data_IF_605398242326
#
_entry.id   IF_605398242326
#
_cell.length_a   1.000
_cell.length_b   1.000
_cell.length_c   1.000
_cell.angle_alpha   90.00
_cell.angle_beta   90.00
_cell.angle_gamma   90.00
#
_symmetry.space_group_name_H-M   'P 1'
#
loop_
_entity.id
_entity.type
_entity.pdbx_description
1 polymer ?
#
# COMPACT_ATOMS: atom_id res chain seq x y z
N UNK A 1 -4.81 40.11 8.53
CA UNK A 1 -3.12 40.69 7.65
C UNK A 1 -2.76 39.24 7.06
N UNK A 2 -2.85 38.24 8.37
CA UNK A 2 -1.90 37.32 8.54
C UNK A 2 -3.03 36.11 8.07
N UNK A 3 -3.86 36.15 7.20
CA UNK A 3 -4.49 34.99 6.83
C UNK A 3 -4.21 34.82 5.12
N UNK A 4 -3.21 36.07 4.59
CA UNK A 4 -2.95 35.72 3.67
C UNK A 4 -1.45 35.08 2.95
N UNK A 5 -0.71 34.86 4.35
CA UNK A 5 0.59 34.34 4.39
C UNK A 5 0.20 32.72 4.05
N UNK A 6 -1.28 32.15 5.02
CA UNK A 6 -0.98 31.12 5.15
C UNK A 6 -1.14 30.04 4.14
N UNK A 7 -2.24 30.77 2.98
CA UNK A 7 -2.26 30.42 1.70
C UNK A 7 -1.46 30.51 1.03
N UNK A 8 -0.22 31.05 0.93
CA UNK A 8 1.13 31.05 0.28
C UNK A 8 1.79 29.81 0.22
N UNK A 9 1.76 29.42 1.42
CA UNK A 9 2.55 28.02 1.94
C UNK A 9 2.01 26.95 1.23
N UNK A 10 0.85 26.95 1.21
CA UNK A 10 0.29 25.42 1.01
C UNK A 10 0.14 25.09 -0.50
N UNK A 11 0.57 25.70 -1.55
CA UNK A 11 0.88 26.60 -2.72
C UNK A 11 2.20 25.82 -3.28
N UNK A 12 3.18 25.73 -2.51
CA UNK A 12 4.71 25.32 -2.80
C UNK A 12 4.99 24.14 -2.34
N UNK A 13 4.42 23.26 -1.76
CA UNK A 13 4.38 21.78 -1.63
C UNK A 13 4.25 20.98 -3.02
N UNK A 14 4.79 20.28 -3.86
CA UNK A 14 4.58 19.50 -4.32
C UNK A 14 4.24 18.27 -3.59
N UNK A 15 3.40 18.06 -4.18
CA UNK A 15 2.25 16.54 -4.06
C UNK A 15 3.33 15.45 -4.61
N UNK A 16 3.78 14.39 -3.56
CA UNK A 16 4.39 13.44 -3.72
C UNK A 16 3.11 12.34 -4.71
N UNK A 17 3.08 11.19 -5.38
CA UNK A 17 1.80 10.34 -5.83
C UNK A 17 0.99 10.00 -4.18
N UNK A 18 -0.40 10.25 -4.25
CA UNK A 18 -1.18 10.03 -3.26
C UNK A 18 -0.61 8.96 -2.89
N UNK A 19 -0.49 7.50 -3.27
CA UNK A 19 -0.42 6.31 -2.63
C UNK A 19 0.66 5.57 -2.35
N UNK A 20 1.90 6.72 -2.56
CA UNK A 20 2.98 6.39 -1.93
C UNK A 20 3.74 7.27 -0.81
N UNK A 21 4.23 7.11 0.34
CA UNK A 21 4.55 7.44 1.72
C UNK A 21 6.08 7.10 1.40
N UNK A 22 6.80 8.09 2.16
CA UNK A 22 8.08 8.11 2.71
C UNK A 22 8.32 7.46 4.04
N UNK A 23 8.91 6.23 4.55
CA UNK A 23 9.05 6.08 5.42
C UNK A 23 10.81 5.76 5.55
N UNK A 24 11.82 6.31 6.95
CA UNK A 24 13.20 5.84 6.62
C UNK A 24 13.61 4.70 7.10
N UNK A 25 12.96 3.55 7.58
CA UNK A 25 12.97 2.17 7.45
C UNK A 25 13.18 1.62 6.20
N UNK A 26 11.82 1.85 5.36
CA UNK A 26 11.10 0.90 4.51
C UNK A 26 11.30 1.64 3.14
N UNK A 27 11.50 2.91 2.87
CA UNK A 27 12.02 3.48 1.94
C UNK A 27 10.14 4.13 1.41
N UNK A 28 10.11 4.12 -0.17
CA UNK A 28 8.64 4.37 -0.14
C UNK A 28 8.06 3.34 -0.46
N UNK A 29 6.64 3.06 0.72
CA UNK A 29 5.75 2.17 0.30
C UNK A 29 4.15 2.26 0.47
N UNK A 30 3.34 1.62 0.02
CA UNK A 30 1.83 1.94 -0.26
C UNK A 30 1.44 2.85 0.80
N UNK A 31 0.42 3.57 0.54
CA UNK A 31 -0.12 4.29 2.37
C UNK A 31 -1.32 3.16 2.34
N UNK A 32 -1.68 2.80 3.68
CA UNK A 32 -2.79 1.79 4.11
C UNK A 32 -3.99 2.53 3.91
N UNK A 33 -4.66 2.26 3.79
CA UNK A 33 -6.31 2.68 3.96
C UNK A 33 -6.84 2.69 5.74
N UNK A 34 -7.28 3.50 6.36
CA UNK A 34 -7.43 4.05 7.18
C UNK A 34 -8.78 3.64 8.03
N UNK A 35 -9.47 3.15 6.74
CA UNK A 35 -10.58 2.49 6.78
C UNK A 35 -10.22 0.67 7.88
N UNK A 36 -9.42 0.29 7.12
CA UNK A 36 -9.10 -1.28 7.08
C UNK A 36 -8.66 -1.53 8.63
N UNK A 37 -7.75 -0.49 9.26
CA UNK A 37 -6.97 -0.64 10.70
C UNK A 37 -7.98 0.05 11.72
N UNK A 38 -9.25 0.90 11.35
CA UNK A 38 -10.16 1.31 12.27
C UNK A 38 -11.53 0.04 12.69
N UNK A 39 -11.82 -0.79 12.37
CA UNK A 39 -12.76 -1.63 12.46
C UNK A 39 -12.10 -2.74 13.64
N UNK A 40 -13.28 -3.00 14.23
CA UNK A 40 -12.68 -3.05 15.76
C UNK A 40 -13.19 -4.85 15.50
N UNK A 41 -12.44 -5.58 16.04
CA UNK A 41 -12.56 -7.23 15.79
C UNK A 41 -14.19 -7.92 16.30
N UNK A 42 -15.04 -8.16 15.57
CA UNK A 42 -16.12 -8.87 15.87
C UNK A 42 -16.40 -10.03 16.74
N UNK A 43 -17.35 -10.03 18.12
CA UNK A 43 -17.07 -10.74 19.06
C UNK A 43 -18.63 -11.07 19.47
N UNK A 44 -18.55 -11.92 20.26
CA UNK A 44 -19.85 -12.58 20.89
C UNK A 44 -19.93 -11.53 22.39
N UNK A 45 -21.11 -10.94 22.60
CA UNK A 45 -21.22 -10.06 23.59
C UNK A 45 -22.28 -10.87 24.24
N UNK A 46 -22.22 -11.02 25.62
CA UNK A 46 -23.33 -11.78 26.36
C UNK A 46 -23.79 -10.89 27.34
N UNK A 47 -25.19 -10.65 28.33
CA UNK A 47 -25.37 -9.75 29.43
C UNK A 47 -25.74 -10.73 30.21
N UNK A 48 -25.19 -10.75 31.77
CA UNK A 48 -25.55 -11.48 32.64
C UNK A 48 -26.06 -12.89 32.25
N UNK A 49 -24.79 -14.21 31.99
CA UNK A 49 -25.12 -15.25 31.67
C UNK A 49 -24.27 -15.91 32.92
N UNK A 50 -24.59 -17.58 32.74
CA UNK A 50 -23.68 -18.12 33.57
C UNK A 50 -22.51 -18.41 33.19
N UNK A 51 -21.71 -18.51 34.27
CA UNK A 51 -19.83 -19.29 34.02
C UNK A 51 -19.61 -19.90 32.81
N UNK A 52 -20.46 -20.76 31.84
CA UNK A 52 -19.88 -21.91 31.57
C UNK A 52 -20.15 -21.43 29.98
N UNK A 53 -21.58 -20.56 30.16
CA UNK A 53 -21.57 -19.81 28.62
C UNK A 53 -20.89 -19.03 28.37
N UNK A 54 -20.40 -17.88 29.13
CA UNK A 54 -19.30 -17.41 29.54
C UNK A 54 -17.75 -17.40 28.95
N UNK A 55 -17.40 -18.85 29.24
CA UNK A 55 -16.40 -19.73 28.68
C UNK A 55 -16.73 -19.83 27.30
N UNK A 56 -17.25 -20.71 27.24
CA UNK A 56 -17.84 -21.21 25.68
C UNK A 56 -17.94 -20.04 24.78
N UNK A 57 -18.22 -18.63 25.10
CA UNK A 57 -18.13 -17.29 23.88
C UNK A 57 -16.67 -17.35 24.29
N UNK A 58 -15.64 -16.99 25.34
CA UNK A 58 -14.78 -16.92 25.25
C UNK A 58 -13.43 -17.42 24.47
N UNK A 59 -13.91 -19.15 23.97
CA UNK A 59 -13.17 -19.65 23.17
C UNK A 59 -13.64 -19.54 21.72
N UNK A 60 -15.10 -19.24 21.58
CA UNK A 60 -15.53 -18.59 20.52
C UNK A 60 -14.90 -17.48 19.72
N UNK A 61 -14.85 -16.75 20.72
CA UNK A 61 -14.55 -15.26 20.40
C UNK A 61 -12.74 -15.22 20.02
N UNK A 62 -11.82 -16.11 20.60
CA UNK A 62 -10.95 -16.25 20.40
C UNK A 62 -10.50 -17.10 19.35
N UNK A 63 -11.13 -17.72 18.42
CA UNK A 63 -11.24 -18.36 17.31
C UNK A 63 -11.57 -17.33 16.33
N UNK A 64 -12.42 -16.82 16.73
CA UNK A 64 -13.27 -15.23 15.81
C UNK A 64 -12.11 -13.80 15.62
N UNK A 65 -11.45 -13.49 16.60
CA UNK A 65 -10.95 -12.78 16.79
C UNK A 65 -8.89 -13.06 15.72
N UNK A 66 -9.01 -14.75 15.92
CA UNK A 66 -7.39 -15.36 14.97
C UNK A 66 -8.30 -15.06 13.37
N UNK A 67 -9.35 -15.33 13.09
CA UNK A 67 -9.75 -15.54 11.84
C UNK A 67 -9.98 -13.80 11.60
N UNK A 68 -10.16 -13.09 12.10
CA UNK A 68 -10.06 -11.37 12.32
C UNK A 68 -8.70 -10.61 11.91
N UNK A 69 -7.78 -11.59 12.24
CA UNK A 69 -6.67 -11.07 12.50
C UNK A 69 -6.11 -11.51 10.88
N UNK A 70 -5.90 -13.20 10.48
CA UNK A 70 -5.85 -13.39 9.11
C UNK A 70 -6.64 -12.30 7.97
N UNK A 71 -7.60 -12.58 8.36
CA UNK A 71 -8.33 -11.42 7.03
C UNK A 71 -7.80 -10.19 6.94
N UNK A 72 -7.77 -9.59 7.99
CA UNK A 72 -6.77 -8.07 8.65
C UNK A 72 -6.06 -8.21 7.36
N UNK A 73 -4.86 -9.17 7.50
CA UNK A 73 -3.84 -9.30 6.98
C UNK A 73 -3.84 -9.50 5.37
N UNK A 74 -4.45 -10.13 5.20
CA UNK A 74 -4.84 -10.49 3.82
C UNK A 74 -5.52 -9.35 2.91
N UNK A 75 -6.11 -8.67 3.74
CA UNK A 75 -6.49 -7.19 3.02
C UNK A 75 -5.84 -6.42 3.00
N UNK A 76 -4.77 -6.03 3.91
CA UNK A 76 -3.55 -5.13 4.13
C UNK A 76 -2.78 -5.67 2.56
N UNK A 77 -3.04 -6.58 2.23
CA UNK A 77 -2.00 -7.25 1.32
C UNK A 77 -2.85 -6.72 0.17
N UNK A 78 -3.87 -7.18 0.00
CA UNK A 78 -4.49 -6.96 -0.89
C UNK A 78 -4.78 -5.33 -1.60
N UNK A 79 -4.67 -4.51 -0.45
CA UNK A 79 -4.17 -2.86 -0.21
C UNK A 79 -3.06 -2.31 -0.88
N UNK A 80 -2.42 -3.14 -0.94
CA UNK A 80 -0.53 -3.00 -1.01
C UNK A 80 -0.84 -2.97 -2.46
N UNK A 81 -0.75 -4.51 -3.11
CA UNK A 81 -0.99 -4.94 -4.36
C UNK A 81 -2.03 -3.80 -5.69
N UNK A 82 -3.01 -3.35 -4.73
CA UNK A 82 -4.10 -1.99 -5.60
C UNK A 82 -2.79 -1.26 -5.53
N UNK A 83 -2.06 -0.57 -4.70
CA UNK A 83 -1.32 0.56 -4.60
C UNK A 83 -0.01 0.38 -5.28
N UNK A 84 0.06 -0.45 -5.42
CA UNK A 84 1.41 -0.49 -5.94
C UNK A 84 0.96 -0.74 -7.86
N UNK A 85 -0.09 -1.14 -8.08
CA UNK A 85 -0.78 -1.11 -9.38
C UNK A 85 -0.93 -0.05 -10.30
N UNK A 86 -2.04 0.68 -9.25
CA UNK A 86 -2.39 2.15 -9.17
C UNK A 86 -0.42 3.10 -9.67
N UNK A 87 0.14 3.11 -8.97
CA UNK A 87 1.60 3.46 -9.27
C UNK A 87 2.16 3.47 -10.50
N UNK A 88 2.15 1.97 -10.75
CA UNK A 88 2.63 1.59 -12.09
C UNK A 88 1.82 2.12 -12.87
N UNK A 89 0.87 2.17 -13.15
CA UNK A 89 -0.09 2.13 -14.50
C UNK A 89 -0.35 3.72 -14.27
N UNK A 90 0.33 4.66 -13.16
CA UNK A 90 -0.33 6.11 -13.52
C UNK A 90 1.50 6.50 -14.12
N UNK A 91 2.48 5.70 -14.05
CA UNK A 91 3.47 5.90 -14.33
C UNK A 91 4.08 6.17 -15.51
N UNK A 92 4.82 6.73 -15.95
CA UNK A 92 5.05 7.11 -17.45
C UNK A 92 5.64 6.07 -18.00
N UNK A 93 5.44 5.42 -19.52
CA UNK A 93 6.22 4.75 -20.35
C UNK A 93 5.14 4.87 -21.56
N UNK A 94 6.10 4.95 -22.95
CA UNK A 94 5.05 4.83 -24.05
C UNK A 94 5.67 3.27 -24.90
N UNK A 95 6.10 2.62 -24.22
CA UNK A 95 6.24 1.15 -24.77
C UNK A 95 4.99 0.42 -24.65
N UNK A 96 5.05 -0.45 -25.27
CA UNK A 96 3.67 -1.28 -24.49
C UNK A 96 4.86 -2.78 -23.61
N UNK A 97 4.50 -2.51 -22.34
CA UNK A 97 4.52 -3.77 -21.70
C UNK A 97 4.66 -5.22 -22.00
N UNK A 98 5.70 -6.00 -22.27
CA UNK A 98 6.14 -7.68 -22.17
C UNK A 98 5.62 -8.12 -21.02
N UNK A 99 4.90 -9.31 -20.82
CA UNK A 99 4.25 -10.15 -20.14
C UNK A 99 5.48 -10.69 -19.78
N UNK A 100 5.93 -11.04 -18.44
CA UNK A 100 6.88 -11.22 -17.37
C UNK A 100 8.29 -10.91 -17.45
N UNK A 101 8.40 -9.80 -17.90
CA UNK A 101 9.45 -8.84 -18.10
C UNK A 101 9.52 -8.11 -17.16
N UNK A 102 10.63 -7.94 -16.39
CA UNK A 102 11.07 -7.34 -15.24
C UNK A 102 11.43 -5.49 -15.51
N UNK A 103 10.43 -4.86 -15.26
CA UNK A 103 10.34 -3.17 -15.35
C UNK A 103 11.02 -2.89 -14.08
N UNK A 104 11.78 -1.70 -13.88
CA UNK A 104 11.97 -1.05 -13.19
C UNK A 104 11.78 0.41 -12.71
N UNK A 105 10.90 0.64 -11.60
CA UNK A 105 10.09 2.11 -11.55
C UNK A 105 11.09 2.82 -11.13
N UNK A 106 11.18 4.06 -11.08
CA UNK A 106 12.10 5.03 -10.80
C UNK A 106 11.09 6.66 -10.40
N UNK A 107 11.68 7.40 -9.79
CA UNK A 107 11.16 8.62 -9.59
C UNK A 107 11.80 10.04 -9.83
N UNK A 108 11.46 10.95 -10.75
CA UNK A 108 12.05 11.86 -11.05
C UNK A 108 12.64 13.12 -9.90
N UNK A 109 13.27 13.97 -10.83
CA UNK A 109 13.88 15.24 -9.44
C UNK A 109 12.03 16.09 -9.45
N UNK A 110 10.92 15.76 -10.29
CA UNK A 110 10.02 16.45 -10.33
C UNK A 110 8.63 15.59 -9.81
N UNK A 111 9.34 14.50 -9.01
CA UNK A 111 8.05 13.45 -8.63
C UNK A 111 7.08 12.76 -9.26
N UNK A 112 7.15 12.70 -10.51
CA UNK A 112 7.11 11.95 -11.79
C UNK A 112 7.39 10.54 -11.66
N UNK A 113 7.04 9.71 -11.65
CA UNK A 113 7.30 8.16 -11.89
C UNK A 113 7.20 7.53 -13.24
N UNK A 114 8.60 6.72 -13.80
CA UNK A 114 8.89 6.01 -14.94
C UNK A 114 8.92 5.04 -14.93
N UNK A 115 8.69 4.06 -15.59
CA UNK A 115 9.07 2.82 -15.91
C UNK A 115 10.09 2.41 -16.85
N UNK A 116 11.06 1.53 -16.13
CA UNK A 116 12.71 1.86 -17.47
C UNK A 116 13.19 0.12 -17.66
N UNK A 117 13.45 -0.36 -18.35
CA UNK A 117 14.53 -1.48 -18.49
C UNK A 117 16.16 -1.57 -17.54
N UNK A 118 16.60 -0.37 -17.11
CA UNK A 118 17.58 -0.27 -16.56
C UNK A 118 17.73 -0.34 -15.76
N UNK A 119 18.86 -1.24 -15.17
CA UNK A 119 18.74 -2.25 -13.37
C UNK A 119 19.12 -1.30 -12.68
N UNK A 120 18.72 -0.59 -11.59
CA UNK A 120 19.06 0.16 -10.57
C UNK A 120 20.35 0.41 -9.92
N UNK A 121 21.36 -0.81 -10.06
CA UNK A 121 22.82 -0.84 -10.22
C UNK A 121 23.49 -0.01 -11.37
N UNK A 122 23.06 0.22 -12.53
CA UNK A 122 23.51 0.86 -13.90
C UNK A 122 22.89 2.39 -13.93
N UNK A 123 21.86 2.43 -12.76
CA UNK A 123 21.67 3.97 -13.01
C UNK A 123 22.04 4.59 -11.63
N UNK A 124 21.66 5.84 -11.55
CA UNK A 124 21.62 6.55 -10.63
C UNK A 124 20.36 7.48 -10.14
N UNK A 125 19.36 7.11 -10.60
CA UNK A 125 18.25 7.17 -10.29
C UNK A 125 17.70 7.32 -8.52
N UNK A 126 16.15 7.63 -8.57
CA UNK A 126 15.56 7.42 -7.23
C UNK A 126 14.92 5.88 -7.94
N UNK A 127 15.38 4.68 -7.45
CA UNK A 127 14.81 3.81 -7.24
C UNK A 127 13.31 3.12 -6.35
N UNK A 128 12.71 3.40 -7.01
CA UNK A 128 10.81 2.76 -5.90
C UNK A 128 10.81 1.32 -5.95
N UNK A 129 10.87 0.82 -6.79
CA UNK A 129 10.70 -0.94 -7.14
C UNK A 129 10.86 -1.32 -8.11
N UNK A 130 10.77 -2.64 -8.18
CA UNK A 130 10.84 -3.76 -9.57
C UNK A 130 9.53 -4.53 -9.71
N UNK A 131 8.99 -4.94 -11.32
CA UNK A 131 7.51 -5.21 -11.23
C UNK A 131 7.69 -6.10 -12.64
N UNK A 132 7.01 -6.58 -12.96
CA UNK A 132 6.12 -7.47 -13.96
C UNK A 132 4.92 -7.71 -14.35
N UNK A 133 4.76 -7.75 -15.28
CA UNK A 133 3.07 -7.76 -15.98
C UNK A 133 2.66 -9.21 -15.87
N UNK A 134 1.65 -9.34 -15.37
CA UNK A 134 1.08 -11.08 -15.54
C UNK A 134 0.14 -11.45 -16.50
N UNK A 135 -0.27 -12.51 -16.59
CA UNK A 135 -1.40 -12.82 -17.37
C UNK A 135 -2.75 -12.22 -17.23
N UNK A 136 -2.96 -11.84 -16.00
CA UNK A 136 -4.17 -10.84 -15.92
C UNK A 136 -3.63 -9.37 -15.68
N UNK A 137 -3.13 -9.30 -16.69
CA UNK A 137 -2.61 -6.99 -16.36
C UNK A 137 -2.46 -6.56 -15.36
N UNK A 138 -1.98 -7.38 -13.81
CA UNK A 138 -1.68 -6.77 -13.19
C UNK A 138 -0.32 -6.75 -12.80
N UNK A 139 0.22 -5.77 -11.86
CA UNK A 139 1.82 -6.05 -11.68
C UNK A 139 2.29 -6.22 -10.68
N UNK A 140 3.07 -6.90 -10.52
CA UNK A 140 4.00 -7.96 -9.37
C UNK A 140 4.96 -7.74 -9.17
N UNK A 141 4.82 -6.87 -7.87
CA UNK A 141 6.43 -6.33 -7.71
C UNK A 141 7.45 -7.52 -7.18
N UNK A 142 8.25 -7.61 -7.76
CA UNK A 142 9.29 -8.53 -7.40
C UNK A 142 10.42 -7.87 -6.55
N UNK A 143 11.48 -8.84 -6.24
CA UNK A 143 12.56 -8.84 -5.32
C UNK A 143 13.67 -9.15 -6.97
N UNK A 144 14.86 -8.06 -6.46
CA UNK A 144 16.02 -8.42 -7.28
C UNK A 144 17.08 -8.87 -6.67
#
# INVERSE_FOLDING_TARGET
LGRREIKKEKMTKKKKPDLVVWDEERGYYSKELTYASNVGAPAIKLEDVGGWKQMQANVANKQFKSKYEELKEEFRKLIDEVNWNELVYTSNYSFIPVMNEIYHLYMRKDDTTFLSLIHPSQWGQNYIGSFKLDSTQKWIKVEI
#
